data_IF_086810980933
#
_entry.id   IF_086810980933
#
_cell.length_a   1.000
_cell.length_b   1.000
_cell.length_c   1.000
_cell.angle_alpha   90.00
_cell.angle_beta   90.00
_cell.angle_gamma   90.00
#
_symmetry.space_group_name_H-M   'P 1'
#
loop_
_entity.id
_entity.type
_entity.pdbx_description
1 polymer ?
#
# COMPACT_ATOMS: atom_id res chain seq x y z
N UNK A 1 33.32 -16.79 4.07
CA UNK A 1 32.83 -17.45 5.66
C UNK A 1 33.14 -16.77 6.40
N UNK A 2 33.02 -14.95 6.22
CA UNK A 2 33.16 -14.27 7.53
C UNK A 2 32.48 -12.82 6.53
N UNK A 3 31.35 -13.24 6.12
CA UNK A 3 30.74 -11.86 5.25
C UNK A 3 29.35 -12.09 5.25
N UNK A 4 28.62 -12.01 6.63
CA UNK A 4 27.32 -11.51 6.86
C UNK A 4 27.02 -12.53 8.04
N UNK A 5 27.67 -11.76 8.94
CA UNK A 5 26.58 -11.31 10.64
C UNK A 5 26.37 -9.86 9.92
N UNK A 6 25.06 -10.07 9.54
CA UNK A 6 24.34 -9.07 9.62
C UNK A 6 23.81 -9.03 11.04
N UNK A 7 24.46 -8.11 11.70
CA UNK A 7 24.25 -7.16 12.98
C UNK A 7 23.01 -6.93 12.73
N UNK A 8 22.06 -7.94 13.51
CA UNK A 8 20.74 -8.13 14.48
C UNK A 8 21.15 -6.69 15.33
N UNK A 9 21.17 -5.35 14.82
CA UNK A 9 20.56 -4.28 15.43
C UNK A 9 19.87 -4.33 16.18
N UNK A 10 19.98 -4.52 17.79
CA UNK A 10 19.06 -4.87 19.12
C UNK A 10 18.27 -3.94 18.61
N UNK A 11 17.03 -3.99 17.88
CA UNK A 11 15.92 -2.86 17.90
C UNK A 11 15.31 -3.03 19.34
N UNK A 12 15.33 -2.31 20.47
CA UNK A 12 14.99 -2.50 21.54
C UNK A 12 13.35 -2.00 21.60
N UNK A 13 12.51 -2.16 22.50
CA UNK A 13 11.10 -1.69 22.57
C UNK A 13 10.92 -0.84 22.17
N UNK A 14 11.21 0.33 22.44
CA UNK A 14 11.04 1.81 21.83
C UNK A 14 11.47 2.42 20.58
N UNK A 15 12.50 1.82 20.08
CA UNK A 15 13.05 1.51 18.46
C UNK A 15 12.04 1.07 17.58
N UNK A 16 11.30 -0.17 18.37
CA UNK A 16 10.24 -1.38 17.67
C UNK A 16 8.72 -0.09 17.42
N UNK A 17 8.51 0.05 18.61
CA UNK A 17 7.01 0.97 18.20
C UNK A 17 7.43 1.71 17.54
N UNK A 18 8.42 3.02 17.41
CA UNK A 18 8.59 4.17 16.94
C UNK A 18 8.86 3.13 14.90
N UNK A 19 9.08 2.62 14.87
CA UNK A 19 9.24 2.12 13.50
C UNK A 19 7.99 1.46 13.37
N UNK A 20 7.03 1.16 13.85
CA UNK A 20 5.70 0.61 13.46
C UNK A 20 5.09 1.93 13.01
N UNK A 21 5.19 2.62 14.27
CA UNK A 21 4.15 3.90 14.07
C UNK A 21 5.13 5.30 12.67
N UNK A 22 6.14 4.81 12.13
CA UNK A 22 6.64 5.37 11.15
C UNK A 22 6.59 4.80 9.40
N UNK A 23 6.22 3.54 10.07
CA UNK A 23 5.39 2.77 8.78
C UNK A 23 4.17 2.97 8.57
N UNK A 24 3.34 2.66 9.79
CA UNK A 24 1.77 3.11 9.70
C UNK A 24 1.11 4.32 9.36
N UNK A 25 1.68 5.48 9.61
CA UNK A 25 1.53 6.52 9.14
C UNK A 25 1.94 6.87 7.63
N UNK A 26 0.93 6.96 6.67
CA UNK A 26 1.46 7.17 5.65
C UNK A 26 0.30 8.26 5.31
N UNK A 27 0.82 8.71 3.73
CA UNK A 27 -0.32 10.02 3.18
C UNK A 27 -1.73 9.95 3.28
N UNK A 28 -2.16 8.35 3.56
CA UNK A 28 -3.54 8.35 3.50
C UNK A 28 -4.00 9.19 4.65
N UNK A 29 -3.95 9.68 5.69
CA UNK A 29 -4.57 10.44 6.94
C UNK A 29 -5.04 11.86 6.10
N UNK A 30 -3.91 12.54 4.86
CA UNK A 30 -4.57 13.67 4.10
C UNK A 30 -5.66 13.45 2.91
N UNK A 31 -5.90 12.22 2.92
CA UNK A 31 -6.65 12.32 1.46
C UNK A 31 -8.31 11.23 2.42
N UNK A 32 -8.02 10.35 3.06
CA UNK A 32 -8.88 9.64 4.12
C UNK A 32 -10.10 10.61 4.29
N UNK A 33 -9.89 11.53 5.17
CA UNK A 33 -10.96 11.86 5.70
C UNK A 33 -11.79 12.81 5.07
N UNK A 34 -11.48 13.18 3.80
CA UNK A 34 -12.62 13.80 2.77
C UNK A 34 -13.80 12.81 2.50
N UNK A 35 -13.25 11.29 2.03
CA UNK A 35 -14.00 10.26 1.19
C UNK A 35 -14.87 9.89 3.00
N UNK A 36 -14.11 9.14 3.82
CA UNK A 36 -15.09 8.95 4.99
C UNK A 36 -16.45 10.21 5.44
N UNK A 37 -16.11 11.41 5.64
CA UNK A 37 -16.70 12.87 5.50
C UNK A 37 -18.03 12.15 4.84
N UNK A 38 -17.68 12.01 3.41
CA UNK A 38 -18.54 12.40 2.62
C UNK A 38 -20.03 10.78 2.49
N UNK A 39 -18.95 9.76 2.90
CA UNK A 39 -19.82 8.44 3.13
C UNK A 39 -20.84 8.63 4.17
N UNK A 40 -19.90 8.94 5.18
CA UNK A 40 -21.07 8.79 6.57
C UNK A 40 -21.43 9.86 7.13
N UNK A 41 -21.66 11.11 5.92
CA UNK A 41 -22.82 12.21 5.68
C UNK A 41 -22.72 13.21 6.90
N UNK A 42 -21.84 12.81 8.50
CA UNK A 42 -22.01 13.53 10.07
C UNK A 42 -21.05 13.44 10.45
N UNK A 43 -20.77 14.36 11.01
CA UNK A 43 -18.73 14.53 12.04
C UNK A 43 -18.61 13.15 12.61
N UNK A 44 -20.07 13.10 13.60
CA UNK A 44 -19.91 12.02 14.86
C UNK A 44 -19.39 10.60 13.79
N UNK A 45 -20.73 10.36 13.14
CA UNK A 45 -19.96 8.89 12.69
C UNK A 45 -19.05 8.44 11.74
N UNK A 46 -18.59 9.60 11.44
CA UNK A 46 -17.01 9.78 10.61
C UNK A 46 -15.83 9.83 11.56
N UNK A 47 -16.10 9.87 12.86
CA UNK A 47 -14.82 9.93 13.77
C UNK A 47 -15.21 8.66 14.65
N UNK A 48 -16.74 7.67 13.99
CA UNK A 48 -16.66 6.16 14.92
C UNK A 48 -16.27 5.43 14.10
N UNK A 49 -16.02 5.59 12.88
CA UNK A 49 -15.66 5.16 11.77
C UNK A 49 -14.15 5.01 12.22
N UNK A 50 -13.03 5.75 12.26
CA UNK A 50 -11.96 6.28 12.55
C UNK A 50 -11.30 5.23 13.64
N UNK A 51 -12.34 5.07 14.44
CA UNK A 51 -12.04 4.54 15.84
C UNK A 51 -12.34 2.81 15.48
N UNK A 52 -13.12 2.74 14.88
CA UNK A 52 -13.45 1.35 14.37
C UNK A 52 -12.18 0.57 13.85
N UNK A 53 -11.54 0.92 12.58
CA UNK A 53 -10.56 0.76 12.03
C UNK A 53 -9.31 1.50 12.25
N UNK A 54 -9.14 1.92 13.52
CA UNK A 54 -7.96 1.10 14.43
C UNK A 54 -7.92 0.24 15.60
N UNK A 55 -9.45 -0.22 15.98
CA UNK A 55 -9.27 -1.49 16.53
C UNK A 55 -9.27 -2.54 15.36
N UNK A 56 -9.56 -2.42 14.17
CA UNK A 56 -9.58 -3.44 13.40
C UNK A 56 -8.41 -4.00 12.74
N UNK A 57 -7.33 -2.95 12.63
CA UNK A 57 -5.89 -2.91 12.17
C UNK A 57 -5.41 -3.29 13.17
N UNK A 58 -5.25 -3.44 14.71
CA UNK A 58 -5.04 -3.59 15.38
C UNK A 58 -5.52 -5.55 15.67
N UNK A 59 -6.51 -6.20 15.38
CA UNK A 59 -6.84 -6.96 15.53
C UNK A 59 -6.37 -7.91 14.50
N UNK A 60 -5.91 -7.34 13.06
CA UNK A 60 -5.56 -7.67 11.99
C UNK A 60 -3.96 -8.10 12.00
N UNK A 61 -3.23 -7.17 12.85
CA UNK A 61 -1.54 -7.15 13.47
C UNK A 61 -1.46 -8.20 14.11
N UNK A 62 -1.89 -8.47 15.21
CA UNK A 62 -2.60 -9.45 16.46
C UNK A 62 -2.28 -11.14 15.68
N UNK A 63 -3.07 -11.13 14.54
CA UNK A 63 -3.41 -12.14 13.85
C UNK A 63 -1.82 -12.49 13.13
N UNK A 64 -1.09 -11.22 12.26
CA UNK A 64 -0.08 -11.65 11.56
C UNK A 64 1.23 -11.65 12.91
N UNK A 65 0.85 -11.34 14.16
CA UNK A 65 1.97 -11.16 14.74
C UNK A 65 2.25 -12.70 15.28
N UNK A 66 1.05 -13.49 15.15
CA UNK A 66 1.26 -15.34 15.59
C UNK A 66 1.51 -15.77 14.17
N UNK A 67 1.29 -15.48 12.46
CA UNK A 67 1.68 -16.23 11.60
C UNK A 67 3.26 -15.91 11.27
N UNK A 68 3.50 -14.43 11.38
CA UNK A 68 4.82 -14.02 11.68
C UNK A 68 6.12 -14.84 12.47
N UNK A 69 5.61 -15.29 13.65
CA UNK A 69 6.46 -15.94 14.72
C UNK A 69 6.52 -17.36 14.25
N UNK A 70 5.28 -17.75 13.80
CA UNK A 70 5.23 -19.27 13.40
C UNK A 70 5.76 -19.51 12.21
N UNK A 71 5.93 -18.72 11.01
CA UNK A 71 6.39 -18.91 9.75
C UNK A 71 7.29 -17.46 9.46
N UNK A 72 8.68 -17.92 9.75
CA UNK A 72 9.71 -17.26 9.79
C UNK A 72 10.18 -17.23 8.07
N UNK A 73 9.73 -17.23 6.74
CA UNK A 73 9.84 -17.34 5.92
C UNK A 73 10.46 -15.62 5.03
N UNK A 74 11.00 -15.50 3.87
CA UNK A 74 10.56 -13.89 3.81
C UNK A 74 9.30 -13.90 2.66
N UNK A 75 9.05 -12.62 2.83
CA UNK A 75 7.93 -12.85 1.26
C UNK A 75 6.40 -12.48 1.48
N UNK A 76 5.77 -11.76 3.10
CA UNK A 76 4.67 -11.33 3.37
C UNK A 76 3.32 -12.21 3.74
N UNK A 77 2.69 -12.38 2.61
CA UNK A 77 1.20 -13.52 3.02
C UNK A 77 1.58 -14.59 2.15
N UNK A 78 2.63 -14.39 1.26
CA UNK A 78 2.45 -15.39 0.14
C UNK A 78 3.35 -17.06 1.09
N UNK A 79 4.15 -16.19 2.12
CA UNK A 79 4.19 -18.25 2.84
C UNK A 79 3.80 -18.69 3.67
N UNK A 80 2.54 -17.81 3.90
CA UNK A 80 1.20 -17.97 5.04
C UNK A 80 0.50 -18.62 3.98
N UNK A 81 0.24 -18.65 3.10
CA UNK A 81 -0.93 -18.95 2.14
C UNK A 81 -0.23 -19.95 1.84
N UNK A 82 0.74 -19.91 1.33
CA UNK A 82 1.59 -21.32 0.97
C UNK A 82 1.52 -22.69 2.00
N UNK A 83 1.72 -22.42 3.48
CA UNK A 83 2.25 -23.32 4.09
C UNK A 83 0.12 -24.13 4.13
N UNK A 84 -0.55 -22.88 4.35
CA UNK A 84 -1.83 -23.40 4.34
C UNK A 84 -3.32 -23.73 3.61
N UNK A 85 -2.65 -23.26 1.96
CA UNK A 85 -3.05 -23.43 1.29
C UNK A 85 -2.87 -24.20 0.03
N UNK A 86 -1.66 -24.24 0.21
CA UNK A 86 -0.37 -24.79 -1.41
C UNK A 86 -0.43 -24.14 -2.67
N UNK A 87 0.42 -23.93 -3.37
CA UNK A 87 0.51 -23.59 -4.47
C UNK A 87 -0.39 -22.50 -5.68
N UNK A 88 -1.41 -23.34 -5.39
CA UNK A 88 -2.40 -22.59 -6.39
C UNK A 88 -3.18 -21.04 -5.50
N UNK A 89 -3.76 -20.78 -4.31
CA UNK A 89 -3.76 -19.87 -3.67
C UNK A 89 -2.35 -18.95 -3.41
N UNK A 90 -1.39 -19.18 -2.66
CA UNK A 90 -0.26 -18.67 -2.84
C UNK A 90 0.61 -17.85 -4.39
N UNK A 91 0.11 -18.38 -5.56
CA UNK A 91 0.33 -18.28 -6.83
C UNK A 91 -0.87 -17.04 -6.76
N UNK A 92 -2.17 -16.89 -7.05
CA UNK A 92 -3.24 -16.25 -6.98
C UNK A 92 -2.68 -15.17 -6.47
N UNK A 93 -2.53 -14.91 -4.68
CA UNK A 93 -2.03 -14.11 -4.27
C UNK A 93 -0.78 -12.97 -4.80
N UNK A 94 0.51 -13.69 -5.06
CA UNK A 94 1.46 -13.20 -6.01
C UNK A 94 0.88 -12.37 -7.18
N UNK A 95 0.01 -12.99 -8.05
CA UNK A 95 -0.10 -12.68 -9.20
C UNK A 95 -1.21 -10.86 -9.06
N UNK A 96 -1.89 -11.56 -8.26
CA UNK A 96 -3.15 -10.08 -7.34
C UNK A 96 -2.30 -9.12 -7.24
N UNK A 97 -1.37 -9.37 -6.14
CA UNK A 97 -0.29 -8.67 -5.77
C UNK A 97 0.75 -7.73 -6.60
N UNK A 98 1.39 -8.25 -7.36
CA UNK A 98 2.27 -7.73 -8.50
C UNK A 98 1.34 -7.09 -9.74
N UNK A 99 0.57 -7.56 -9.76
CA UNK A 99 -0.04 -6.94 -11.20
C UNK A 99 -1.43 -5.61 -11.07
N UNK A 100 -1.51 -6.15 -9.75
CA UNK A 100 -2.88 -5.11 -9.24
C UNK A 100 -2.54 -4.08 -7.82
N UNK A 101 -2.39 -4.76 -7.00
CA UNK A 101 -2.09 -4.25 -5.34
C UNK A 101 -1.18 -3.13 -5.61
N UNK A 102 0.37 -3.51 -5.78
CA UNK A 102 1.49 -2.70 -5.57
C UNK A 102 0.97 -1.49 -6.89
N UNK A 103 0.87 -1.89 -7.71
CA UNK A 103 0.90 -1.07 -8.82
C UNK A 103 -0.46 -0.04 -8.39
N UNK A 104 -1.46 -0.29 -8.61
CA UNK A 104 -2.28 0.79 -8.16
C UNK A 104 -2.24 1.30 -7.01
N UNK A 105 -1.82 0.75 -5.73
CA UNK A 105 -1.21 1.44 -4.58
C UNK A 105 -0.20 2.78 -4.96
N UNK A 106 1.17 2.38 -5.66
CA UNK A 106 1.74 3.31 -6.03
C UNK A 106 1.17 4.60 -6.74
N UNK A 107 0.05 3.94 -7.97
CA UNK A 107 -0.37 5.16 -8.80
C UNK A 107 -1.36 5.91 -7.72
N UNK A 108 -2.35 5.32 -7.02
CA UNK A 108 -3.09 6.53 -6.01
C UNK A 108 -2.76 7.51 -5.32
N UNK A 109 -1.25 6.82 -4.61
CA UNK A 109 -0.12 7.74 -3.93
C UNK A 109 0.55 8.92 -4.64
N UNK A 110 0.50 8.64 -6.34
CA UNK A 110 1.59 9.50 -6.78
C UNK A 110 0.21 10.28 -7.67
N UNK A 111 -1.03 10.27 -7.61
CA UNK A 111 -1.89 11.06 -7.86
C UNK A 111 -2.48 11.81 -6.97
N UNK A 112 -2.29 11.35 -5.41
CA UNK A 112 -2.79 12.09 -4.52
C UNK A 112 -1.46 13.38 -4.37
N UNK A 113 -0.16 12.83 -4.70
CA UNK A 113 0.95 13.86 -4.64
C UNK A 113 0.72 14.66 -5.78
N UNK A 114 0.15 14.81 -6.89
CA UNK A 114 0.04 15.34 -7.81
C UNK A 114 -1.45 16.55 -7.91
N UNK A 115 -2.35 15.79 -7.44
CA UNK A 115 -3.07 16.51 -6.58
C UNK A 115 -2.66 18.15 -5.72
N UNK A 116 -2.41 17.39 -4.66
CA UNK A 116 -1.80 18.16 -3.49
C UNK A 116 -0.44 19.56 -4.19
N UNK A 117 0.30 18.66 -5.10
CA UNK A 117 0.79 19.88 -5.61
C UNK A 117 1.10 20.83 -6.50
N UNK A 118 -0.36 20.39 -7.18
CA UNK A 118 -0.83 21.13 -8.82
C UNK A 118 -1.74 22.43 -7.92
N UNK A 119 -2.54 22.00 -6.94
CA UNK A 119 -3.96 22.56 -6.03
C UNK A 119 -3.49 24.08 -5.55
N UNK A 120 -1.99 24.43 -5.65
CA UNK A 120 -1.78 25.76 -4.74
C UNK A 120 -1.53 26.16 -6.16
N UNK A 121 -1.52 26.44 -7.30
CA UNK A 121 -1.29 26.99 -8.57
C UNK A 121 -2.73 27.18 -9.33
N UNK A 122 -4.08 26.85 -8.07
CA UNK A 122 -5.15 26.60 -9.00
C UNK A 122 -6.03 27.17 -7.96
N UNK A 123 -5.99 28.51 -7.37
CA UNK A 123 -7.14 28.60 -6.30
C UNK A 123 -8.48 28.71 -6.73
N UNK A 124 -9.28 28.18 -6.58
CA UNK A 124 -10.57 28.23 -6.23
C UNK A 124 -11.41 27.86 -7.27
N UNK A 125 -10.06 26.46 -8.10
CA UNK A 125 -10.83 25.84 -9.12
C UNK A 125 -10.22 24.26 -9.43
N UNK A 126 -10.82 23.42 -9.65
CA UNK A 126 -9.97 22.04 -9.68
C UNK A 126 -8.66 22.28 -11.16
N UNK A 127 -7.55 21.62 -10.51
CA UNK A 127 -6.46 21.36 -11.35
C UNK A 127 -6.48 20.43 -12.14
N UNK A 128 -6.35 20.82 -13.66
CA UNK A 128 -6.48 20.05 -14.89
C UNK A 128 -6.34 18.18 -14.67
N UNK A 129 -7.25 17.84 -15.37
CA UNK A 129 -6.65 16.47 -15.36
C UNK A 129 -5.50 15.38 -15.43
N UNK A 130 -4.99 16.58 -16.97
CA UNK A 130 -3.96 16.16 -17.66
C UNK A 130 -2.48 16.14 -16.63
N UNK A 131 -2.97 17.17 -16.02
CA UNK A 131 -1.66 18.28 -15.24
C UNK A 131 -1.33 17.14 -14.00
N UNK A 132 -2.57 16.65 -13.09
CA UNK A 132 -2.37 16.00 -12.14
C UNK A 132 -2.09 14.59 -13.23
N UNK A 133 -2.39 14.15 -13.91
CA UNK A 133 -1.74 12.71 -14.64
C UNK A 133 -0.37 13.08 -14.93
N UNK A 134 0.26 13.79 -15.50
CA UNK A 134 1.66 13.64 -16.49
C UNK A 134 2.49 14.30 -15.29
N UNK A 135 1.97 14.82 -13.99
CA UNK A 135 3.18 15.46 -13.04
C UNK A 135 2.87 13.67 -11.74
N UNK A 136 1.86 13.16 -11.95
CA UNK A 136 2.06 11.43 -10.92
C UNK A 136 3.09 10.63 -12.00
N UNK A 137 3.13 10.80 -13.37
CA UNK A 137 3.71 9.70 -13.96
C UNK A 137 5.03 10.69 -13.89
N UNK A 138 5.49 11.20 -14.27
CA UNK A 138 6.65 12.15 -13.92
C UNK A 138 7.31 11.93 -11.99
N UNK A 139 6.75 11.61 -11.58
CA UNK A 139 6.62 11.09 -9.67
C UNK A 139 7.28 9.87 -10.00
N UNK A 140 6.62 8.91 -10.44
CA UNK A 140 7.16 7.55 -10.67
C UNK A 140 8.26 7.28 -11.06
N UNK A 141 7.96 7.96 -12.16
CA UNK A 141 9.53 7.77 -12.95
C UNK A 141 10.54 8.48 -12.16
N UNK A 142 10.33 9.41 -11.76
CA UNK A 142 11.54 10.23 -10.98
C UNK A 142 11.87 8.81 -9.46
N UNK A 143 11.32 8.43 -9.18
CA UNK A 143 11.08 7.80 -8.21
C UNK A 143 11.34 6.06 -8.16
N UNK A 144 11.52 6.32 -9.16
CA UNK A 144 11.70 4.48 -9.95
C UNK A 144 13.11 4.53 -9.99
N UNK A 145 13.50 5.57 -10.73
CA UNK A 145 14.71 5.98 -11.21
C UNK A 145 16.02 6.44 -10.36
N UNK A 146 15.25 6.93 -8.65
CA UNK A 146 16.03 6.92 -7.92
C UNK A 146 16.77 5.41 -7.03
N UNK A 147 15.30 5.03 -7.09
CA UNK A 147 15.49 3.71 -6.62
C UNK A 147 16.28 2.63 -7.37
N UNK A 148 16.08 3.05 -9.02
CA UNK A 148 17.05 1.45 -9.51
C UNK A 148 18.57 2.31 -9.22
N UNK A 149 18.96 3.52 -9.34
CA UNK A 149 20.05 3.72 -9.34
C UNK A 149 21.12 3.80 -7.48
N UNK A 150 20.33 4.59 -6.55
CA UNK A 150 20.60 3.73 -5.32
C UNK A 150 19.72 3.81 -3.92
N UNK A 151 20.10 2.45 -3.69
CA UNK A 151 19.13 1.99 -2.45
C UNK A 151 19.60 2.76 -1.27
N UNK A 152 20.77 3.20 -0.86
CA UNK A 152 20.80 4.18 0.06
C UNK A 152 20.82 5.69 -0.23
N UNK A 153 20.74 6.19 -1.46
CA UNK A 153 19.82 7.63 -1.56
C UNK A 153 18.70 7.05 -1.27
N UNK A 154 17.53 6.59 -2.22
CA UNK A 154 16.49 5.95 -1.46
C UNK A 154 16.30 6.38 -0.20
N UNK A 155 17.13 5.46 0.96
CA UNK A 155 16.76 5.29 2.18
C UNK A 155 17.33 6.41 3.07
N UNK A 156 18.17 7.55 2.45
CA UNK A 156 18.33 8.72 3.21
C UNK A 156 17.20 9.59 3.08
N UNK A 157 16.65 9.78 1.40
CA UNK A 157 15.43 10.69 0.75
C UNK A 157 13.74 9.80 2.06
N UNK A 158 14.04 8.37 2.13
CA UNK A 158 12.75 8.10 2.88
C UNK A 158 12.76 8.39 4.38
N UNK A 159 14.16 8.52 4.89
CA UNK A 159 14.13 8.69 6.31
C UNK A 159 13.61 10.27 6.42
N UNK A 160 14.06 11.03 5.79
CA UNK A 160 14.27 12.54 5.53
C UNK A 160 12.37 13.02 5.66
N UNK A 161 12.14 12.32 4.79
CA UNK A 161 10.15 12.41 4.32
C UNK A 161 9.71 11.91 5.36
N UNK A 162 9.96 10.81 6.49
CA UNK A 162 9.48 10.04 7.57
C UNK A 162 9.52 11.04 8.41
N UNK A 163 10.51 11.99 8.72
CA UNK A 163 10.94 12.60 9.82
C UNK A 163 9.60 13.95 9.41
N UNK A 164 9.72 14.27 8.18
CA UNK A 164 8.74 15.60 7.78
C UNK A 164 6.97 15.17 8.05
N UNK A 165 6.79 14.09 7.62
CA UNK A 165 5.42 13.80 7.99
C UNK A 165 5.04 14.00 9.78
N UNK A 166 6.07 13.35 10.02
CA UNK A 166 5.76 13.72 11.64
C UNK A 166 5.70 14.81 12.43
N UNK A 167 6.39 15.73 12.22
CA UNK A 167 6.75 17.05 12.32
C UNK A 167 4.83 17.95 12.12
N UNK A 168 4.63 17.85 10.67
CA UNK A 168 3.32 18.22 10.33
C UNK A 168 2.10 17.98 11.20
N UNK A 169 1.82 16.71 11.53
CA UNK A 169 0.89 15.37 12.08
C UNK A 169 0.98 16.47 13.71
N UNK A 170 2.35 16.50 14.26
CA UNK A 170 2.12 16.83 15.16
C UNK A 170 1.80 18.75 15.17
N UNK A 171 2.08 19.29 14.39
CA UNK A 171 1.64 20.54 14.67
C UNK A 171 -0.13 20.86 13.98
N UNK A 172 -0.54 19.62 13.24
CA UNK A 172 -2.21 19.64 12.98
C UNK A 172 -2.80 19.55 14.46
N UNK A 173 -2.18 18.22 14.91
CA UNK A 173 -2.56 17.76 16.62
C UNK A 173 -2.55 19.06 17.90
N UNK A 174 -1.74 19.98 17.93
CA UNK A 174 -1.24 20.94 18.80
C UNK A 174 -2.29 22.03 18.18
N UNK A 175 -2.19 22.37 17.04
CA UNK A 175 -3.67 23.13 16.47
C UNK A 175 -4.67 23.12 17.31
N UNK A 176 -4.84 21.96 16.84
CA UNK A 176 -6.51 21.56 16.99
C UNK A 176 -6.42 21.51 18.62
N UNK A 177 -5.88 20.95 19.05
CA UNK A 177 -6.01 21.71 20.85
C UNK A 177 -5.76 22.80 21.39
N UNK A 178 -5.28 23.43 20.71
CA UNK A 178 -5.39 25.26 20.98
C UNK A 178 -6.86 25.91 20.38
N UNK A 179 -7.33 25.24 19.32
CA UNK A 179 -8.59 25.68 18.59
C UNK A 179 -9.68 25.09 19.64
N UNK A 180 -9.86 23.84 20.27
CA UNK A 180 -10.87 23.49 20.86
C UNK A 180 -10.62 24.57 22.23
N UNK A 181 -9.36 24.81 22.83
CA UNK A 181 -9.48 25.15 23.94
C UNK A 181 -9.73 27.03 23.89
N UNK A 182 -9.66 27.16 23.12
CA UNK A 182 -10.53 28.80 22.48
C UNK A 182 -11.67 28.50 22.03
N UNK A 183 -12.33 27.23 22.21
CA UNK A 183 -13.98 27.54 22.05
C UNK A 183 -14.76 27.00 21.00
N UNK A 184 -13.51 26.88 19.47
CA UNK A 184 -14.27 26.49 18.44
C UNK A 184 -15.07 25.23 18.29
N UNK A 185 -16.10 25.06 19.07
CA UNK A 185 -16.51 23.52 19.31
C UNK A 185 -18.17 23.50 18.36
N UNK A 186 -18.17 24.56 17.42
CA UNK A 186 -19.70 24.95 16.91
C UNK A 186 -19.79 23.65 15.77
N UNK A 187 -18.80 23.17 15.17
CA UNK A 187 -19.34 21.69 14.48
C UNK A 187 -19.08 20.42 15.06
N UNK A 188 -19.25 20.93 16.43
CA UNK A 188 -19.03 19.47 17.27
C UNK A 188 -20.83 19.60 18.00
N UNK A 189 -21.19 20.59 17.97
CA UNK A 189 -22.58 20.22 18.72
C UNK A 189 -23.75 19.39 18.36
N UNK A 190 -24.02 19.48 16.79
CA UNK A 190 -24.74 19.01 15.64
C UNK A 190 -24.12 18.11 14.84
N UNK A 191 -23.43 17.09 15.66
CA UNK A 191 -22.30 16.38 15.10
C UNK A 191 -22.94 15.15 14.65
N UNK A 192 -24.21 14.46 14.66
CA UNK A 192 -24.72 13.39 14.10
C UNK A 192 -26.00 13.99 12.86
N UNK A 193 -26.14 15.16 13.09
CA UNK A 193 -27.11 16.00 11.80
C UNK A 193 -26.38 15.90 10.50
N UNK A 194 -26.77 14.94 9.55
CA UNK A 194 -26.16 15.30 8.07
C UNK A 194 -26.63 16.01 7.13
N UNK A 195 -25.76 16.69 6.26
CA UNK A 195 -25.96 17.37 5.21
C UNK A 195 -25.42 16.59 3.93
N UNK A 196 -26.19 16.11 2.71
CA UNK A 196 -26.03 15.49 1.69
C UNK A 196 -25.45 16.76 0.72
N UNK A 197 -24.27 16.95 1.22
CA UNK A 197 -23.46 17.62 -0.08
C UNK A 197 -22.83 17.26 -1.24
N UNK A 198 -22.55 17.67 -2.21
CA UNK A 198 -22.23 17.20 -3.85
C UNK A 198 -20.48 16.32 -3.62
N UNK A 199 -20.05 15.84 -3.97
CA UNK A 199 -18.78 14.86 -4.00
C UNK A 199 -17.77 15.50 -4.67
N UNK A 200 -17.71 16.38 -5.51
CA UNK A 200 -16.96 17.71 -6.21
C UNK A 200 -16.34 18.60 -4.85
N UNK A 201 -17.83 19.64 -4.49
CA UNK A 201 -17.34 20.86 -3.51
C UNK A 201 -16.91 20.21 -2.36
N UNK A 202 -16.69 18.73 -1.34
CA UNK A 202 -16.20 18.46 -0.80
C UNK A 202 -14.83 18.01 -0.62
N UNK A 203 -14.35 17.80 -2.01
CA UNK A 203 -13.00 17.73 -2.31
C UNK A 203 -12.36 19.31 -2.40
N UNK A 204 -13.21 19.62 -3.04
CA UNK A 204 -12.34 21.87 -3.16
C UNK A 204 -12.50 22.27 -1.44
N UNK A 205 -13.31 22.12 -0.65
CA UNK A 205 -13.85 22.29 0.46
C UNK A 205 -12.96 21.65 1.40
N UNK A 206 -12.28 20.46 1.50
CA UNK A 206 -11.04 19.79 2.22
C UNK A 206 -9.73 20.47 1.71
N UNK A 207 -9.56 20.69 0.51
CA UNK A 207 -8.62 21.24 0.10
C UNK A 207 -8.28 22.55 0.39
N UNK A 208 -9.42 23.70 0.21
CA UNK A 208 -9.61 24.91 0.91
C UNK A 208 -9.56 24.80 2.11
N UNK A 209 -10.05 23.87 3.13
CA UNK A 209 -10.14 23.56 4.40
C UNK A 209 -8.61 23.54 5.23
N UNK A 210 -7.53 23.29 4.28
CA UNK A 210 -5.89 22.52 4.85
C UNK A 210 -5.43 23.79 4.81
N UNK A 211 -5.54 24.51 3.31
CA UNK A 211 -5.54 25.88 3.24
C UNK A 211 -6.16 26.96 3.92
N UNK A 212 -7.62 27.44 4.59
CA UNK A 212 -7.91 28.27 5.42
C UNK A 212 -7.71 27.73 6.62
N UNK A 213 -7.27 26.43 7.14
CA UNK A 213 -6.38 26.24 8.77
C UNK A 213 -5.14 26.89 8.83
N UNK A 214 -4.10 26.56 7.27
CA UNK A 214 -3.31 27.24 6.73
C UNK A 214 -3.13 28.57 7.44
N UNK A 215 -3.68 29.21 6.87
CA UNK A 215 -4.22 30.94 6.65
C UNK A 215 -4.47 31.31 8.20
N UNK A 216 -5.36 30.65 8.73
CA UNK A 216 -6.07 31.18 10.32
C UNK A 216 -5.21 30.64 11.57
N UNK A 217 -4.53 29.64 10.90
CA UNK A 217 -3.50 28.96 12.57
C UNK A 217 -2.11 29.72 12.19
N UNK A 218 -1.46 29.44 10.88
CA UNK A 218 -0.41 29.35 10.71
C UNK A 218 -0.38 31.02 9.73
N UNK A 219 -1.03 31.91 10.20
CA UNK A 219 -1.38 33.19 9.07
C UNK A 219 0.57 33.19 8.12
N UNK A 220 1.64 33.34 8.50
CA UNK A 220 2.83 33.48 7.83
C UNK A 220 3.22 32.62 7.15
N UNK A 221 2.86 31.15 7.45
CA UNK A 221 3.44 29.63 7.18
C UNK A 221 2.13 28.51 6.27
N UNK A 222 1.09 29.54 5.72
CA UNK A 222 0.11 28.72 4.98
C UNK A 222 0.85 27.60 4.20
N UNK A 223 1.27 27.93 3.71
CA UNK A 223 2.18 27.63 2.14
C UNK A 223 2.63 25.76 3.03
N UNK A 224 3.26 25.87 4.08
CA UNK A 224 3.58 24.90 4.64
C UNK A 224 3.29 23.91 4.84
N UNK A 225 1.59 23.74 5.04
CA UNK A 225 1.29 22.65 5.53
C UNK A 225 1.02 21.86 3.95
N UNK A 226 0.37 22.42 2.82
CA UNK A 226 0.66 21.73 1.37
C UNK A 226 1.90 21.43 0.97
N UNK A 227 2.71 21.75 1.27
CA UNK A 227 4.33 21.22 1.16
C UNK A 227 4.77 20.06 1.85
N UNK A 228 4.44 19.83 3.05
CA UNK A 228 4.78 18.86 3.97
C UNK A 228 3.91 17.92 3.92
N UNK A 229 2.58 17.87 3.24
CA UNK A 229 1.56 16.84 2.77
C UNK A 229 1.95 15.90 1.34
N UNK A 230 2.89 17.11 0.51
CA UNK A 230 3.37 16.06 -1.03
C UNK A 230 4.80 16.13 -0.45
N UNK A 231 5.33 16.25 0.63
CA UNK A 231 6.35 15.66 1.22
C UNK A 231 6.16 14.33 1.69
N UNK A 232 5.47 14.16 2.57
CA UNK A 232 4.53 12.79 2.52
C UNK A 232 4.39 12.01 2.30
N UNK A 233 3.35 12.41 0.71
CA UNK A 233 3.04 11.49 -0.32
C UNK A 233 3.85 10.57 -0.83
N UNK A 234 5.31 11.89 -1.37
CA UNK A 234 6.57 11.35 -1.89
C UNK A 234 7.19 10.45 -1.23
N UNK A 235 7.44 10.41 -0.32
CA UNK A 235 7.94 9.14 1.13
C UNK A 235 7.24 8.40 1.10
N UNK A 236 5.85 8.03 1.25
CA UNK A 236 4.52 7.22 0.91
C UNK A 236 5.19 6.48 -0.44
N UNK A 237 5.16 7.11 -1.50
CA UNK A 237 5.37 6.51 -2.97
C UNK A 237 6.50 5.68 -2.83
N UNK A 238 7.64 6.34 -2.78
CA UNK A 238 8.96 5.81 -2.28
C UNK A 238 9.45 4.52 -1.43
N UNK A 239 8.65 4.34 -0.27
CA UNK A 239 8.47 3.17 0.63
C UNK A 239 7.53 1.69 0.14
N UNK A 240 6.55 2.31 -0.97
CA UNK A 240 5.70 1.62 -1.27
C UNK A 240 6.89 0.54 -2.67
N UNK A 241 7.50 1.82 -3.23
CA UNK A 241 8.98 1.25 -4.26
C UNK A 241 9.20 0.25 -3.66
N UNK A 242 10.00 0.14 -2.68
CA UNK A 242 11.09 -1.17 -2.13
C UNK A 242 10.16 -2.14 -1.79
N UNK A 243 9.36 -2.29 -0.91
CA UNK A 243 8.14 -3.50 -0.53
C UNK A 243 7.45 -3.88 -2.29
N UNK A 244 7.20 -3.49 -2.98
CA UNK A 244 7.20 -3.80 -4.40
C UNK A 244 8.19 -4.94 -4.94
N UNK A 245 9.15 -4.04 -4.93
CA UNK A 245 10.30 -5.31 -5.39
C UNK A 245 11.09 -5.85 -4.39
N UNK A 246 10.68 -5.73 -3.58
CA UNK A 246 11.09 -7.25 -2.47
C UNK A 246 9.88 -8.73 -2.74
N UNK A 247 8.85 -8.17 -3.09
CA UNK A 247 7.92 -9.25 -3.31
C UNK A 247 7.74 -9.67 -4.66
N UNK A 248 7.69 -8.98 -5.83
CA UNK A 248 8.51 -9.35 -6.79
C UNK A 248 10.01 -10.71 -7.35
N UNK A 249 11.02 -10.19 -6.27
CA UNK A 249 11.72 -10.54 -5.80
C UNK A 249 11.87 -12.14 -5.40
N UNK A 250 11.20 -12.08 -4.67
CA UNK A 250 10.87 -13.65 -3.41
C UNK A 250 10.02 -14.63 -4.33
N UNK A 251 8.85 -13.90 -4.81
CA UNK A 251 7.68 -14.66 -6.05
C UNK A 251 8.31 -15.12 -6.88
N UNK A 252 9.62 -14.43 -7.61
CA UNK A 252 10.19 -15.09 -8.71
C UNK A 252 11.29 -16.09 -8.58
N UNK A 253 11.90 -15.77 -7.44
CA UNK A 253 12.72 -17.51 -6.74
C UNK A 253 12.17 -18.58 -7.03
N UNK A 254 10.63 -18.54 -6.34
CA UNK A 254 9.90 -19.83 -5.80
C UNK A 254 9.91 -20.00 -7.25
N UNK A 255 9.68 -19.62 -8.55
CA UNK A 255 8.97 -19.95 -9.84
C UNK A 255 7.58 -19.24 -9.94
N UNK A 256 6.89 -18.76 -9.54
CA UNK A 256 5.29 -18.24 -9.44
C UNK A 256 5.43 -17.71 -10.43
N UNK A 257 6.86 -16.54 -10.70
CA UNK A 257 6.80 -15.34 -11.48
C UNK A 257 7.89 -15.80 -12.25
N UNK A 258 7.65 -14.60 -13.21
CA UNK A 258 9.03 -14.61 -14.15
C UNK A 258 10.35 -14.66 -13.35
N UNK A 259 11.35 -15.51 -13.76
CA UNK A 259 12.88 -14.84 -12.87
C UNK A 259 13.41 -13.96 -12.95
N UNK A 260 13.28 -13.23 -14.37
CA UNK A 260 13.63 -12.25 -14.40
C UNK A 260 13.93 -11.15 -13.00
N UNK A 261 12.33 -10.76 -12.80
CA UNK A 261 12.18 -10.11 -11.92
C UNK A 261 12.74 -10.78 -10.41
N UNK A 262 13.60 -11.15 -10.29
CA UNK A 262 14.38 -11.78 -9.41
C UNK A 262 15.81 -11.47 -9.39
N UNK A 263 16.14 -10.94 -10.42
CA UNK A 263 17.37 -10.39 -10.34
C UNK A 263 17.97 -9.53 -10.33
N UNK A 264 19.14 -8.80 -10.23
CA UNK A 264 19.87 -7.91 -8.93
C UNK A 264 20.90 -7.09 -10.66
N UNK A 265 20.97 -5.81 -10.39
CA UNK A 265 21.55 -5.33 -11.09
C UNK A 265 23.63 -5.31 -10.59
N UNK A 266 24.27 -5.49 -11.46
CA UNK A 266 25.46 -5.77 -10.78
C UNK A 266 26.73 -4.75 -10.01
N UNK A 267 26.39 -3.56 -11.04
CA UNK A 267 26.83 -2.38 -10.21
C UNK A 267 26.44 -1.72 -9.11
N UNK A 268 24.80 -1.83 -9.09
CA UNK A 268 24.17 -1.12 -7.91
C UNK A 268 23.59 -1.77 -6.72
N UNK A 269 23.84 -3.01 -6.57
CA UNK A 269 22.80 -4.25 -6.23
C UNK A 269 21.23 -4.00 -6.01
N UNK A 270 20.76 -3.43 -6.76
CA UNK A 270 19.28 -2.91 -6.90
C UNK A 270 18.20 -4.13 -7.67
N UNK A 271 17.23 -4.54 -6.98
CA UNK A 271 16.29 -5.10 -7.91
C UNK A 271 15.52 -4.29 -9.24
N UNK A 272 16.31 -3.73 -10.09
CA UNK A 272 16.03 -3.08 -11.25
C UNK A 272 15.13 -3.33 -11.84
N UNK A 273 14.78 -4.60 -12.21
CA UNK A 273 13.92 -5.43 -13.55
C UNK A 273 12.64 -5.60 -12.33
N UNK A 274 12.11 -5.53 -11.12
CA UNK A 274 11.06 -5.40 -10.34
C UNK A 274 10.64 -3.74 -10.47
N UNK A 275 11.65 -3.07 -9.92
CA UNK A 275 11.39 -1.56 -9.50
C UNK A 275 10.55 -1.10 -11.05
N UNK A 276 11.30 -1.46 -11.90
CA UNK A 276 10.91 -1.11 -13.92
C UNK A 276 9.67 -1.56 -13.90
N UNK A 277 9.72 -2.77 -13.33
CA UNK A 277 7.69 -3.22 -13.53
C UNK A 277 6.83 -2.62 -13.10
N UNK A 278 6.93 -2.44 -11.85
CA UNK A 278 5.78 -1.75 -10.89
C UNK A 278 5.56 -0.37 -11.39
N UNK A 279 6.83 0.16 -12.06
CA UNK A 279 6.17 1.66 -12.18
C UNK A 279 5.84 1.75 -13.80
N UNK A 280 6.44 0.40 -14.52
CA UNK A 280 5.71 0.72 -16.02
C UNK A 280 3.98 0.14 -15.72
N UNK A 281 3.61 -0.52 -15.09
CA UNK A 281 2.17 -0.84 -14.40
C UNK A 281 1.69 0.04 -13.91
N UNK A 282 2.25 0.90 -12.63
CA UNK A 282 1.88 1.79 -12.42
C UNK A 282 1.46 3.36 -12.84
N UNK A 283 2.10 3.55 -14.31
CA UNK A 283 1.76 4.29 -15.14
C UNK A 283 0.84 3.80 -16.14
N UNK A 284 0.46 2.85 -16.12
CA UNK A 284 -0.62 2.16 -17.35
C UNK A 284 -2.24 2.32 -16.22
N UNK A 285 -1.84 2.28 -14.94
CA UNK A 285 -2.96 2.67 -14.13
C UNK A 285 -3.67 3.93 -13.88
N UNK A 286 -2.49 5.28 -14.17
CA UNK A 286 -2.54 6.59 -13.53
C UNK A 286 -3.92 6.98 -15.33
N UNK A 287 -3.82 6.38 -16.08
CA UNK A 287 -4.40 6.99 -17.69
C UNK A 287 -5.58 6.82 -17.70
N UNK A 288 -6.10 5.14 -17.17
CA UNK A 288 -7.38 5.63 -17.18
C UNK A 288 -7.98 5.78 -15.52
N UNK A 289 -7.57 5.96 -14.78
CA UNK A 289 -7.86 5.66 -13.24
C UNK A 289 -8.92 7.45 -12.81
N UNK A 290 -9.55 6.99 -11.82
CA UNK A 290 -10.18 7.89 -10.84
C UNK A 290 -9.60 7.80 -9.81
N UNK A 291 -8.78 8.03 -8.56
CA UNK A 291 -8.44 7.91 -7.15
C UNK A 291 -9.65 7.16 -7.09
N UNK A 292 -10.60 7.32 -6.59
CA UNK A 292 -11.68 6.84 -6.08
C UNK A 292 -11.60 5.36 -6.35
N UNK A 293 -12.11 5.18 -7.54
CA UNK A 293 -12.30 3.86 -8.41
C UNK A 293 -11.08 3.17 -8.08
N UNK A 294 -10.01 3.68 -8.10
CA UNK A 294 -8.47 2.42 -7.76
C UNK A 294 -8.52 2.54 -6.33
N UNK A 295 -9.02 3.06 -5.40
CA UNK A 295 -9.38 2.90 -4.32
C UNK A 295 -10.11 1.36 -4.06
N UNK A 296 -11.22 1.46 -4.59
CA UNK A 296 -12.07 0.94 -4.54
C UNK A 296 -11.82 -0.79 -4.99
N UNK A 297 -10.76 -0.82 -6.23
CA UNK A 297 -9.98 -1.38 -6.71
C UNK A 297 -8.93 -2.20 -6.05
N UNK A 298 -8.73 -1.17 -5.29
CA UNK A 298 -7.18 -2.04 -4.49
C UNK A 298 -7.65 -2.24 -2.87
N UNK A 299 -8.81 -2.01 -2.42
CA UNK A 299 -9.22 -2.58 -1.52
C UNK A 299 -10.02 -3.72 -1.38
N UNK A 300 -10.85 -4.08 -2.65
CA UNK A 300 -11.69 -5.26 -2.92
C UNK A 300 -10.60 -6.23 -2.47
N UNK A 301 -9.51 -6.46 -3.47
CA UNK A 301 -8.73 -6.95 -3.26
C UNK A 301 -8.08 -7.23 -2.35
N UNK A 302 -7.40 -6.25 -1.96
CA UNK A 302 -6.84 -6.63 -0.86
C UNK A 302 -7.07 -7.21 0.74
N UNK A 303 -8.67 -6.72 0.79
CA UNK A 303 -9.24 -7.20 2.05
C UNK A 303 -9.92 -8.80 1.60
N UNK A 304 -9.94 -8.94 0.55
CA UNK A 304 -10.03 -10.47 0.01
C UNK A 304 -8.38 -11.67 0.60
N UNK A 305 -7.74 -11.32 0.35
CA UNK A 305 -6.74 -11.77 0.75
C UNK A 305 -6.22 -11.50 2.25
N UNK A 306 -6.55 -10.75 2.81
CA UNK A 306 -6.91 -10.19 4.59
C UNK A 306 -7.60 -11.43 5.07
N UNK A 307 -8.76 -11.55 4.48
CA UNK A 307 -9.59 -12.19 4.84
C UNK A 307 -9.15 -14.37 4.64
N UNK A 308 -8.84 -14.22 4.02
CA UNK A 308 -7.77 -15.47 2.80
C UNK A 308 -6.57 -15.80 4.11
N UNK A 309 -6.17 -15.05 4.48
CA UNK A 309 -5.03 -14.95 5.44
C UNK A 309 -5.07 -15.05 6.87
N UNK A 310 -6.43 -14.13 7.48
CA UNK A 310 -6.91 -14.63 8.67
C UNK A 310 -7.42 -15.85 8.90
N UNK A 311 -8.03 -16.71 7.60
CA UNK A 311 -8.67 -18.20 7.36
C UNK A 311 -7.66 -19.34 7.43
N UNK A 312 -6.43 -18.89 6.72
CA UNK A 312 -5.55 -19.39 6.78
C UNK A 312 -4.71 -19.93 8.02
N UNK A 313 -4.57 -18.82 8.75
CA UNK A 313 -4.40 -18.91 10.61
C UNK A 313 -5.20 -20.06 11.24
N UNK A 314 -6.72 -19.30 11.08
CA UNK A 314 -7.75 -20.79 11.32
C UNK A 314 -7.57 -22.20 10.39
N UNK A 315 -7.36 -22.61 9.53
CA UNK A 315 -6.57 -23.72 8.77
C UNK A 315 -5.37 -24.28 9.83
N UNK A 316 -4.53 -23.70 9.93
CA UNK A 316 -3.35 -24.28 10.37
C UNK A 316 -3.51 -24.56 11.94
N UNK A 317 -3.97 -23.62 12.57
CA UNK A 317 -4.75 -24.13 14.18
C UNK A 317 -5.09 -25.87 14.06
N UNK A 318 -6.08 -26.53 12.81
CA UNK A 318 -6.42 -27.79 12.70
C UNK A 318 -5.50 -28.68 11.88
N UNK A 319 -4.74 -28.00 10.95
CA UNK A 319 -3.92 -29.17 10.15
C UNK A 319 -2.63 -29.05 10.64
N UNK A 320 -2.13 -28.19 10.85
CA UNK A 320 -0.43 -27.88 11.75
C UNK A 320 -0.08 -27.46 13.48
N UNK A 321 -1.03 -28.42 14.24
CA UNK A 321 -0.73 -28.73 15.40
C UNK A 321 0.39 -28.28 16.11
N UNK A 322 1.37 -29.29 15.60
CA UNK A 322 2.68 -28.98 15.96
C UNK A 322 4.13 -28.44 15.59
N UNK A 323 3.51 -27.35 15.19
CA UNK A 323 4.44 -26.09 14.76
C UNK A 323 4.69 -25.15 16.32
N UNK A 324 5.49 -24.80 16.45
CA UNK A 324 5.48 -24.02 17.56
C UNK A 324 5.04 -22.50 17.26
N UNK A 325 4.60 -21.98 18.21
CA UNK A 325 3.71 -20.83 18.56
C UNK A 325 4.17 -19.63 19.47
N UNK A 326 5.33 -19.02 19.31
CA UNK A 326 5.70 -18.11 20.36
C UNK A 326 4.64 -17.01 20.57
N UNK A 327 3.93 -16.85 20.04
CA UNK A 327 2.51 -15.90 20.17
C UNK A 327 1.31 -16.03 19.59
N UNK A 328 0.77 -16.33 20.69
CA UNK A 328 -0.75 -17.52 20.13
C UNK A 328 -2.14 -15.99 20.14
N UNK A 329 -2.67 -15.95 19.81
CA UNK A 329 -3.94 -14.98 19.92
C UNK A 329 -5.38 -16.23 19.86
N UNK A 330 -6.19 -15.01 20.95
CA UNK A 330 -7.38 -16.09 20.70
C UNK A 330 -8.08 -16.39 19.35
N UNK A 331 -8.66 -16.97 19.04
CA UNK A 331 -9.14 -18.25 18.11
C UNK A 331 -10.37 -16.88 17.54
N UNK A 332 -11.02 -16.48 18.28
CA UNK A 332 -12.39 -15.66 18.06
C UNK A 332 -11.92 -14.46 17.56
N UNK A 333 -10.53 -13.72 17.75
CA UNK A 333 -9.97 -12.36 16.93
C UNK A 333 -9.37 -13.01 15.29
N UNK A 334 -9.52 -14.14 15.06
CA UNK A 334 -9.02 -14.42 13.79
C UNK A 334 -10.49 -15.15 13.08
N UNK A 335 -11.35 -15.11 13.66
CA UNK A 335 -12.79 -15.72 13.05
C UNK A 335 -13.55 -14.27 12.85
N UNK A 336 -13.11 -13.65 14.20
CA UNK A 336 -14.03 -11.86 13.72
C UNK A 336 -12.81 -11.00 12.61
N UNK A 337 -11.89 -11.04 12.29
CA UNK A 337 -11.28 -10.57 11.33
C UNK A 337 -12.04 -11.24 9.85
N UNK A 338 -11.95 -12.67 9.99
CA UNK A 338 -12.92 -13.19 8.37
C UNK A 338 -14.35 -12.95 8.67
N UNK A 339 -14.99 -12.61 9.60
CA UNK A 339 -16.44 -12.36 9.06
C UNK A 339 -16.56 -10.51 8.70
N UNK A 340 -15.62 -10.05 9.74
CA UNK A 340 -15.42 -8.76 9.14
C UNK A 340 -14.52 -8.45 7.36
N UNK A 341 -13.79 -9.30 6.95
CA UNK A 341 -13.01 -9.12 5.97
C UNK A 341 -14.62 -9.95 4.71
N UNK A 342 -15.36 -11.00 4.67
CA UNK A 342 -16.63 -11.37 4.28
C UNK A 342 -17.35 -10.34 3.82
N UNK A 343 -17.45 -9.09 5.07
CA UNK A 343 -18.70 -8.26 4.67
C UNK A 343 -17.83 -7.47 3.98
N UNK A 344 -16.40 -6.75 4.31
CA UNK A 344 -16.14 -6.02 3.46
C UNK A 344 -16.26 -6.05 2.03
N UNK A 345 -15.63 -7.35 1.95
CA UNK A 345 -16.59 -7.85 0.15
C UNK A 345 -17.35 -7.88 -0.52
N UNK A 346 -18.41 -8.47 0.41
CA UNK A 346 -19.55 -8.64 -0.27
C UNK A 346 -20.62 -7.33 -0.15
N UNK A 347 -20.63 -6.60 1.03
CA UNK A 347 -21.17 -5.35 0.81
C UNK A 347 -21.30 -4.56 -0.18
N UNK A 348 -20.10 -4.09 -0.54
CA UNK A 348 -19.93 -3.28 -2.07
C UNK A 348 -19.96 -4.08 -2.97
N UNK A 349 -20.10 -5.42 -3.30
CA UNK A 349 -20.65 -5.96 -4.25
C UNK A 349 -22.84 -6.17 -4.63
N UNK A 350 -23.18 -6.20 -3.09
CA UNK A 350 -24.74 -5.85 -2.75
C UNK A 350 -25.53 -4.78 -3.23
N UNK A 351 -24.63 -4.25 -2.65
CA UNK A 351 -25.16 -2.62 -2.23
C UNK A 351 -25.03 -1.63 -3.23
N UNK A 352 -23.84 -1.63 -4.00
CA UNK A 352 -23.74 -0.62 -4.90
C UNK A 352 -22.84 -1.73 -6.70
N UNK A 353 -23.09 -2.54 -7.07
CA UNK A 353 -22.64 -3.36 -7.95
C UNK A 353 -22.35 -2.07 -9.03
N UNK A 354 -20.40 -1.94 -9.03
CA UNK A 354 -19.80 -1.35 -9.94
C UNK A 354 -19.34 -2.55 -10.84
N UNK A 355 -19.05 -1.81 -11.64
CA UNK A 355 -18.37 -3.23 -13.22
C UNK A 355 -16.79 -3.47 -12.14
N UNK A 356 -16.66 -2.36 -11.54
CA UNK A 356 -15.01 -2.24 -11.20
C UNK A 356 -14.90 -3.98 -10.31
N UNK A 357 -15.50 -4.25 -9.58
CA UNK A 357 -15.50 -5.34 -8.92
C UNK A 357 -15.35 -7.11 -9.71
N UNK A 358 -16.54 -6.43 -11.07
CA UNK A 358 -16.29 -7.86 -11.94
C UNK A 358 -14.46 -7.33 -12.56
N UNK A 359 -14.53 -6.62 -12.75
CA UNK A 359 -13.46 -6.24 -13.61
C UNK A 359 -11.64 -6.79 -12.61
N UNK A 360 -12.14 -6.67 -11.19
CA UNK A 360 -11.42 -6.96 -10.09
C UNK A 360 -11.09 -8.42 -9.75
N UNK A 361 -12.46 -8.95 -10.23
CA UNK A 361 -12.30 -10.53 -10.02
C UNK A 361 -12.19 -11.16 -11.14
N UNK A 362 -12.24 -10.98 -12.57
CA UNK A 362 -12.09 -11.42 -13.70
C UNK A 362 -10.38 -11.55 -13.33
N UNK A 363 -9.51 -10.30 -13.52
CA UNK A 363 -8.33 -10.11 -13.15
C UNK A 363 -7.89 -10.92 -12.46
N UNK A 364 -8.46 -11.50 -10.93
CA UNK A 364 -7.70 -11.97 -9.91
C UNK A 364 -7.72 -13.93 -10.37
N UNK A 365 -8.92 -14.03 -11.33
CA UNK A 365 -8.94 -15.48 -12.03
C UNK A 365 -8.29 -15.77 -13.37
N UNK A 366 -7.91 -14.13 -13.48
CA UNK A 366 -7.27 -14.52 -15.27
C UNK A 366 -5.89 -14.22 -14.65
N UNK A 367 -5.26 -14.66 -13.46
CA UNK A 367 -4.33 -15.30 -13.23
C UNK A 367 -3.65 -16.91 -13.48
N UNK A 368 -5.10 -17.79 -12.96
CA UNK A 368 -5.14 -18.88 -13.56
C UNK A 368 -5.14 -19.71 -14.57
N UNK A 369 -5.01 -18.79 -15.86
CA UNK A 369 -4.89 -18.73 -17.12
C UNK A 369 -3.15 -18.96 -17.45
N UNK A 370 -2.46 -18.16 -16.69
CA UNK A 370 -1.18 -18.45 -16.75
C UNK A 370 -0.77 -19.36 -15.70
N UNK A 371 -1.14 -19.72 -14.45
CA UNK A 371 -0.54 -20.80 -13.04
C UNK A 371 -0.46 -22.04 -13.71
N UNK A 372 -1.57 -22.56 -15.14
CA UNK A 372 -1.79 -23.95 -15.28
C UNK A 372 -0.61 -24.25 -16.74
N UNK A 373 -0.35 -23.24 -17.50
CA UNK A 373 0.89 -23.73 -18.47
C UNK A 373 2.08 -23.72 -17.99
N UNK A 374 2.51 -22.18 -17.10
CA UNK A 374 4.02 -21.91 -16.87
C UNK A 374 4.02 -22.66 -15.15
N UNK A 375 3.72 -22.88 -14.59
CA UNK A 375 3.58 -23.37 -12.99
C UNK A 375 3.70 -24.70 -13.05
N UNK A 376 2.18 -25.08 -13.77
CA UNK A 376 1.86 -26.42 -12.96
C UNK A 376 2.30 -27.15 -14.05
N UNK A 377 1.90 -27.36 -15.36
CA UNK A 377 2.66 -28.25 -17.03
C UNK A 377 3.96 -27.50 -17.17
N UNK A 378 4.48 -26.87 -16.72
CA UNK A 378 6.39 -26.19 -16.70
C UNK A 378 5.99 -26.68 -18.56
N UNK A 379 5.68 -25.82 -19.48
CA UNK A 379 5.30 -26.34 -21.06
C UNK A 379 7.13 -26.09 -21.64
N UNK A 380 7.32 -26.84 -22.46
CA UNK A 380 8.51 -26.68 -22.89
C UNK A 380 8.92 -25.25 -23.71
N UNK A 381 7.77 -24.93 -24.64
CA UNK A 381 7.56 -24.24 -25.51
C UNK A 381 7.38 -22.74 -24.88
N UNK A 382 7.06 -22.54 -23.55
CA UNK A 382 6.66 -21.25 -22.96
C UNK A 382 8.30 -21.20 -22.35
N UNK A 383 9.24 -22.11 -21.99
CA UNK A 383 10.67 -21.90 -21.47
C UNK A 383 11.21 -21.70 -23.13
N UNK A 384 11.21 -21.83 -23.66
CA UNK A 384 12.16 -21.54 -25.34
C UNK A 384 11.24 -20.05 -25.94
N UNK A 385 10.55 -19.69 -25.21
CA UNK A 385 9.70 -18.49 -25.88
C UNK A 385 10.27 -17.50 -24.59
N UNK A 386 10.74 -17.45 -23.56
CA UNK A 386 10.76 -17.11 -22.65
C UNK A 386 12.39 -16.31 -22.43
N UNK A 387 12.90 -17.37 -22.61
CA UNK A 387 14.52 -17.72 -22.61
C UNK A 387 14.79 -16.52 -23.35
N UNK A 388 14.64 -16.17 -24.77
CA UNK A 388 15.32 -14.94 -25.48
C UNK A 388 15.05 -13.85 -24.50
N UNK A 389 13.63 -13.51 -24.25
CA UNK A 389 13.43 -12.33 -23.57
C UNK A 389 14.26 -12.16 -22.35
N UNK A 390 14.30 -12.82 -21.50
CA UNK A 390 14.99 -13.27 -20.37
C UNK A 390 16.73 -12.87 -20.44
N UNK A 391 17.05 -13.64 -21.77
CA UNK A 391 18.59 -12.97 -21.96
C UNK A 391 18.81 -11.57 -22.55
N UNK A 392 17.70 -10.83 -23.59
CA UNK A 392 18.14 -9.60 -24.15
C UNK A 392 17.50 -8.80 -22.82
N UNK A 393 16.81 -8.86 -22.04
CA UNK A 393 16.37 -8.16 -20.80
C UNK A 393 17.63 -8.51 -19.79
N UNK A 394 18.15 -9.59 -19.76
CA UNK A 394 19.49 -9.53 -18.80
C UNK A 394 20.66 -8.44 -19.22
N UNK A 395 20.78 -8.76 -20.65
CA UNK A 395 22.26 -8.21 -21.16
C UNK A 395 21.62 -6.53 -21.28
N UNK A 396 20.82 -5.94 -21.41
CA UNK A 396 20.38 -4.49 -21.33
C UNK A 396 20.39 -3.91 -20.41
N UNK A 397 19.97 -4.55 -18.92
CA UNK A 397 19.95 -3.58 -17.55
C UNK A 397 20.98 -4.02 -16.98
N UNK A 398 22.26 -5.19 -17.61
CA UNK A 398 23.54 -5.39 -17.23
C UNK A 398 23.11 -6.23 -15.08
N UNK A 399 22.04 -7.26 -15.40
CA UNK A 399 21.33 -7.82 -14.21
C UNK A 399 21.68 -9.07 -14.17
N UNK A 400 22.03 -9.87 -12.79
CA UNK A 400 22.30 -11.20 -13.13
C UNK A 400 21.13 -12.22 -11.82
N UNK A 401 21.10 -13.18 -12.00
CA UNK A 401 20.64 -14.09 -10.96
C UNK A 401 21.24 -13.74 -9.44
N UNK A 402 20.24 -13.86 -8.26
CA UNK A 402 21.28 -14.00 -7.21
C UNK A 402 21.68 -14.95 -6.38
N UNK A 403 23.03 -14.99 -5.91
CA UNK A 403 23.83 -16.18 -5.50
C UNK A 403 22.90 -16.71 -4.66
N UNK A 404 22.58 -18.30 -5.32
CA UNK A 404 22.05 -19.05 -3.89
C UNK A 404 22.87 -19.50 -2.94
N UNK A 405 22.10 -19.00 -1.33
CA UNK A 405 22.94 -19.34 -0.08
C UNK A 405 22.59 -20.90 -0.40
N UNK A 406 23.46 -21.67 -0.59
CA UNK A 406 23.67 -23.35 -0.75
C UNK A 406 23.23 -23.50 0.73
#
# INVERSE_FOLDING_TARGET
QEAAKVTVTNVGLMSGISLIVGTMIGSGIFISPKSVLLYSGAVGPCLLIWTACGVLATLGALCYAELGTMITKSGGEYPYLMEAFGSLLAYLYSWTTIMVLKPSSFAIITLSFAEYASAPFYPGCTPPTLVIKCLSAAAIVIIVIVNCLSVKLASYVQNFFTAAKLVIIIVIVAAGIVLLAQGNTENLTNAFEGSSASVGAIGLAFYNGLWTFGDRVLYPLSWIVPLFVVFSTFGSANGSCFTAGRLAYVSGREGHMVKILSYISLRRCTPSPALLFNGVLAIFYIIPADINTLINYFSFAQWAFYGLTALALIVMRFTRKKLDRPVKVPIVLAVLMVLVSCYLVLAPIIDKPELEYLYCTIFIFSGLLLYFPFVYWKVNWARSFMRPITMHLQLLMEVVPPEKNE
#
